data_IF_307518662835
#
_entry.id   IF_307518662835
#
_cell.length_a   1.000
_cell.length_b   1.000
_cell.length_c   1.000
_cell.angle_alpha   90.00
_cell.angle_beta   90.00
_cell.angle_gamma   90.00
#
_symmetry.space_group_name_H-M   'P 1'
#
loop_
_entity.id
_entity.type
_entity.pdbx_description
1 polymer ?
#
# COMPACT_ATOMS: atom_id res chain seq x y z
N UNK A 1 -23.38 -34.09 52.92
CA UNK A 1 -22.90 -32.51 51.56
C UNK A 1 -21.92 -32.86 51.38
N UNK A 2 -22.00 -34.08 49.68
CA UNK A 2 -20.57 -34.48 49.14
C UNK A 2 -19.83 -33.65 47.99
N UNK A 3 -18.32 -33.08 48.76
CA UNK A 3 -17.81 -31.97 47.91
C UNK A 3 -16.65 -32.92 46.94
N UNK A 4 -17.40 -32.07 45.28
CA UNK A 4 -16.81 -32.70 44.12
C UNK A 4 -15.64 -32.97 44.54
N UNK A 5 -15.27 -34.05 43.79
CA UNK A 5 -13.66 -35.17 43.41
C UNK A 5 -13.39 -34.09 42.59
N UNK A 6 -11.86 -33.27 42.34
CA UNK A 6 -11.43 -32.46 41.48
C UNK A 6 -10.51 -33.68 40.72
N UNK A 7 -10.77 -34.21 39.71
CA UNK A 7 -10.12 -35.32 38.80
C UNK A 7 -9.01 -34.57 37.61
N UNK A 8 -7.68 -34.29 38.32
CA UNK A 8 -6.66 -33.79 37.51
C UNK A 8 -6.53 -34.29 35.95
N UNK A 9 -6.86 -33.93 35.33
CA UNK A 9 -6.80 -34.61 34.06
C UNK A 9 -5.23 -34.31 33.08
N UNK A 10 -4.30 -34.83 33.99
CA UNK A 10 -2.72 -34.88 33.21
C UNK A 10 -3.00 -35.09 31.63
N UNK A 11 -2.69 -34.05 31.06
CA UNK A 11 -2.71 -34.03 29.41
C UNK A 11 -1.94 -34.98 29.13
N UNK A 12 -1.73 -36.12 27.81
CA UNK A 12 -1.27 -36.50 27.26
C UNK A 12 -0.33 -35.92 26.48
N UNK A 13 0.42 -35.65 26.40
CA UNK A 13 1.79 -35.67 25.69
C UNK A 13 1.67 -36.69 24.15
N UNK A 14 1.00 -36.03 22.88
CA UNK A 14 1.02 -36.35 21.80
C UNK A 14 2.32 -36.68 20.89
N UNK A 15 3.10 -37.20 21.37
CA UNK A 15 4.20 -36.95 20.28
C UNK A 15 3.94 -37.18 19.04
N UNK A 16 4.55 -36.52 18.10
CA UNK A 16 4.23 -36.26 16.74
C UNK A 16 4.63 -37.37 16.08
N UNK A 17 4.60 -37.63 14.76
CA UNK A 17 5.10 -38.72 14.40
C UNK A 17 6.22 -37.34 13.15
N UNK A 18 7.32 -38.02 13.11
CA UNK A 18 8.46 -36.75 12.45
C UNK A 18 8.34 -37.26 11.07
N UNK A 19 7.45 -36.00 9.91
CA UNK A 19 7.65 -36.91 8.96
C UNK A 19 8.38 -36.79 7.88
N UNK A 20 9.65 -36.18 8.50
CA UNK A 20 11.22 -36.18 7.20
C UNK A 20 11.63 -37.29 7.23
N UNK A 21 12.70 -38.11 6.76
CA UNK A 21 13.72 -38.73 7.44
C UNK A 21 14.88 -38.32 7.51
N UNK A 22 15.95 -38.84 8.71
CA UNK A 22 16.80 -38.22 8.64
C UNK A 22 17.89 -38.18 7.95
N UNK A 23 18.69 -36.65 7.87
CA UNK A 23 19.56 -36.93 7.16
C UNK A 23 21.00 -38.00 7.38
N UNK A 24 21.16 -38.30 5.66
CA UNK A 24 22.32 -40.01 5.89
C UNK A 24 23.48 -38.81 6.60
N UNK A 25 24.25 -40.06 7.35
CA UNK A 25 25.63 -38.99 7.99
C UNK A 25 26.77 -39.42 6.99
N UNK A 26 27.75 -38.38 6.80
CA UNK A 26 28.44 -38.60 6.14
C UNK A 26 29.75 -39.29 7.16
N UNK A 27 29.89 -40.75 6.67
CA UNK A 27 31.27 -41.23 7.22
C UNK A 27 32.33 -40.57 7.69
N UNK A 28 32.41 -40.88 9.33
CA UNK A 28 34.24 -40.41 9.92
C UNK A 28 35.37 -41.27 8.98
N UNK A 29 36.22 -40.62 8.51
CA UNK A 29 37.27 -41.32 8.11
C UNK A 29 38.40 -41.71 9.04
N UNK A 30 38.41 -43.31 9.07
CA UNK A 30 39.56 -43.61 9.69
C UNK A 30 40.73 -43.16 9.65
N UNK A 31 41.68 -41.97 10.58
CA UNK A 31 42.92 -42.16 10.31
C UNK A 31 44.02 -43.24 9.73
N UNK A 32 44.49 -43.34 8.96
CA UNK A 32 45.90 -43.96 8.49
C UNK A 32 46.76 -43.62 7.98
N UNK A 33 47.83 -42.96 7.92
CA UNK A 33 48.98 -42.31 7.09
C UNK A 33 49.46 -42.73 5.67
N UNK A 34 49.64 -41.91 4.57
CA UNK A 34 50.46 -42.78 3.59
C UNK A 34 49.98 -42.30 2.16
N UNK A 35 50.29 -41.41 1.89
CA UNK A 35 50.66 -40.78 0.14
C UNK A 35 49.67 -40.89 -0.65
N UNK A 36 49.36 -39.84 -1.55
CA UNK A 36 49.33 -39.54 -2.79
C UNK A 36 47.55 -39.87 -3.56
N UNK A 37 47.44 -38.98 -4.10
CA UNK A 37 46.17 -38.78 -4.80
C UNK A 37 44.94 -38.33 -4.58
N UNK A 38 44.57 -37.10 -5.13
CA UNK A 38 43.78 -35.93 -5.15
C UNK A 38 41.87 -36.55 -5.44
N UNK A 39 40.97 -36.31 -4.57
CA UNK A 39 39.86 -36.21 -5.40
C UNK A 39 39.25 -35.17 -4.90
N UNK A 40 39.71 -34.02 -6.32
CA UNK A 40 38.90 -32.38 -6.33
C UNK A 40 37.00 -32.69 -6.21
N UNK A 41 36.36 -32.34 -5.32
CA UNK A 41 35.10 -32.14 -5.54
C UNK A 41 35.34 -30.86 -6.17
N UNK A 42 34.36 -31.26 -7.43
CA UNK A 42 34.21 -30.24 -8.41
C UNK A 42 32.94 -29.50 -8.08
N UNK A 43 33.01 -27.87 -7.36
CA UNK A 43 31.89 -27.27 -7.04
C UNK A 43 31.60 -26.66 -8.56
N UNK A 44 30.40 -27.21 -9.13
CA UNK A 44 29.87 -26.77 -10.13
C UNK A 44 29.30 -25.37 -10.14
N UNK A 45 29.73 -24.09 -10.68
CA UNK A 45 28.94 -23.04 -10.52
C UNK A 45 28.53 -22.65 -12.51
N UNK A 46 27.10 -22.94 -12.51
CA UNK A 46 26.43 -22.08 -14.05
C UNK A 46 26.57 -21.31 -13.93
N UNK A 47 27.26 -20.46 -15.14
CA UNK A 47 27.20 -19.51 -15.72
C UNK A 47 27.19 -20.06 -17.29
N UNK A 48 26.88 -19.29 -18.15
CA UNK A 48 26.20 -19.32 -19.72
C UNK A 48 27.81 -19.01 -20.05
N UNK A 49 28.21 -19.73 -21.00
CA UNK A 49 28.54 -19.64 -22.37
C UNK A 49 30.15 -20.18 -23.13
N UNK A 50 29.89 -20.79 -24.07
CA UNK A 50 30.99 -21.03 -24.84
C UNK A 50 32.46 -21.79 -24.10
N UNK A 51 32.05 -23.02 -24.73
CA UNK A 51 33.33 -24.30 -24.70
C UNK A 51 34.76 -23.47 -24.01
N UNK A 52 34.79 -24.40 -22.30
CA UNK A 52 36.12 -25.17 -21.96
C UNK A 52 35.97 -25.21 -20.83
N UNK A 53 36.05 -26.24 -20.08
CA UNK A 53 36.66 -27.06 -18.58
C UNK A 53 37.47 -26.37 -17.97
N UNK A 54 37.98 -25.46 -17.82
CA UNK A 54 39.46 -24.88 -17.25
C UNK A 54 39.36 -25.11 -15.83
N UNK A 55 40.35 -26.15 -15.47
CA UNK A 55 40.43 -26.45 -14.32
C UNK A 55 41.15 -25.31 -13.51
N UNK A 56 40.86 -25.38 -12.31
CA UNK A 56 41.32 -24.36 -11.65
C UNK A 56 42.30 -24.55 -10.70
N UNK A 57 43.28 -24.26 -11.57
CA UNK A 57 45.51 -24.47 -10.78
C UNK A 57 44.94 -23.47 -9.71
N UNK A 58 46.05 -23.47 -8.68
CA UNK A 58 46.18 -22.77 -7.63
C UNK A 58 47.13 -21.68 -8.28
N UNK A 59 47.68 -21.41 -9.57
CA UNK A 59 48.08 -20.42 -9.62
C UNK A 59 47.58 -19.33 -10.12
N UNK A 60 46.45 -19.08 -10.51
CA UNK A 60 44.85 -18.20 -11.37
C UNK A 60 46.09 -16.85 -10.87
N UNK A 61 46.56 -16.98 -9.90
CA UNK A 61 46.68 -15.03 -9.00
C UNK A 61 48.03 -15.00 -9.22
N UNK A 62 49.12 -15.68 -9.54
CA UNK A 62 50.43 -15.89 -9.32
C UNK A 62 51.42 -14.62 -10.12
N UNK A 63 50.29 -14.06 -10.56
CA UNK A 63 51.26 -13.23 -11.26
C UNK A 63 50.63 -11.82 -11.46
N UNK A 64 50.00 -11.99 -10.38
CA UNK A 64 49.16 -10.45 -9.88
C UNK A 64 49.76 -10.05 -8.78
N UNK A 65 51.13 -8.75 -9.09
CA UNK A 65 51.56 -7.91 -8.07
C UNK A 65 50.20 -7.18 -7.44
N UNK A 66 49.90 -7.10 -6.35
CA UNK A 66 48.95 -5.90 -5.54
C UNK A 66 49.98 -5.50 -5.12
N UNK A 67 49.90 -3.85 -4.58
CA UNK A 67 50.97 -3.06 -4.38
C UNK A 67 50.06 -3.06 -2.72
N UNK A 68 50.44 -3.11 -1.63
CA UNK A 68 49.88 -3.26 -0.59
C UNK A 68 49.05 -2.06 0.27
N UNK A 69 49.88 -0.38 -0.75
CA UNK A 69 49.49 0.99 -0.78
C UNK A 69 48.00 1.03 -1.41
N UNK A 70 47.82 -0.06 -2.03
CA UNK A 70 46.46 0.21 -3.27
C UNK A 70 45.02 -0.57 -2.69
N UNK A 71 45.68 -1.69 -1.67
CA UNK A 71 44.99 -1.98 -0.55
C UNK A 71 44.14 -1.50 0.28
N UNK A 72 44.72 -0.13 0.78
CA UNK A 72 44.22 0.91 1.27
C UNK A 72 43.37 1.52 0.79
N UNK A 73 42.06 0.79 0.68
CA UNK A 73 41.27 1.93 0.02
C UNK A 73 40.42 2.97 1.54
N UNK A 74 40.86 3.60 1.32
CA UNK A 74 40.18 5.19 1.90
C UNK A 74 38.89 5.36 1.43
N UNK A 75 37.42 4.33 2.37
CA UNK A 75 36.63 4.60 2.07
C UNK A 75 35.62 5.90 1.95
N UNK A 76 35.55 7.20 1.41
CA UNK A 76 35.18 8.45 1.69
C UNK A 76 33.54 8.42 2.92
N UNK A 77 33.91 8.13 3.84
CA UNK A 77 32.40 7.98 4.70
C UNK A 77 31.19 9.02 4.13
N UNK A 78 31.90 10.38 4.03
CA UNK A 78 30.69 11.24 3.67
C UNK A 78 30.26 11.20 2.04
N UNK A 79 30.75 10.69 1.70
CA UNK A 79 29.84 9.94 -0.26
C UNK A 79 28.42 9.50 0.19
N UNK A 80 27.58 9.86 0.80
CA UNK A 80 26.04 9.99 1.11
C UNK A 80 25.84 9.21 0.31
N UNK A 81 25.52 8.19 0.13
CA UNK A 81 24.33 7.44 -1.01
C UNK A 81 23.12 7.61 -0.39
N UNK A 82 22.42 7.88 -1.44
CA UNK A 82 21.32 8.65 -1.43
C UNK A 82 19.48 7.36 -0.88
N UNK A 83 20.44 6.50 -0.42
CA UNK A 83 19.60 5.17 -0.27
C UNK A 83 19.28 4.77 1.31
N UNK A 84 20.22 5.96 2.26
CA UNK A 84 19.92 5.49 3.55
C UNK A 84 19.31 6.88 4.44
N UNK A 85 18.72 7.77 3.71
CA UNK A 85 18.30 8.80 4.31
C UNK A 85 16.80 8.97 5.02
N UNK A 86 16.39 7.68 5.18
CA UNK A 86 15.15 7.39 6.05
C UNK A 86 15.44 6.70 6.89
N UNK A 87 16.98 6.37 7.53
CA UNK A 87 17.44 6.18 8.98
C UNK A 87 16.69 7.03 10.04
N UNK A 88 15.51 7.29 10.31
CA UNK A 88 14.81 8.24 11.46
C UNK A 88 16.37 7.46 12.76
N UNK A 89 16.51 9.41 13.29
CA UNK A 89 17.84 9.08 14.23
C UNK A 89 17.13 8.73 15.33
N UNK A 90 17.34 7.35 15.42
CA UNK A 90 17.37 6.40 16.91
C UNK A 90 17.82 4.66 16.54
N UNK A 91 19.31 4.89 16.04
CA UNK A 91 20.24 3.93 16.84
C UNK A 91 20.23 3.77 17.90
N UNK A 92 19.31 4.14 19.06
CA UNK A 92 18.94 3.57 20.23
C UNK A 92 19.07 2.21 20.40
N UNK A 93 19.87 1.94 21.70
CA UNK A 93 20.39 0.44 22.07
C UNK A 93 18.50 0.35 22.26
N UNK A 94 17.97 -0.26 21.64
CA UNK A 94 16.70 -0.93 21.73
C UNK A 94 16.54 -2.17 22.16
N UNK A 95 15.66 -1.80 23.51
CA UNK A 95 15.43 -2.26 24.56
C UNK A 95 14.93 -4.72 23.86
N UNK A 96 15.91 -5.47 24.57
CA UNK A 96 15.15 -6.46 23.75
C UNK A 96 13.29 -6.69 23.72
N UNK A 97 12.58 -5.90 24.62
CA UNK A 97 11.27 -6.08 24.36
C UNK A 97 10.83 -5.19 23.37
N UNK A 98 11.38 -3.97 22.78
CA UNK A 98 11.15 -3.39 21.55
C UNK A 98 11.60 -3.95 19.93
N UNK A 99 12.34 -4.85 20.82
CA UNK A 99 12.69 -5.29 19.39
C UNK A 99 12.19 -6.12 19.26
N UNK A 100 11.46 -7.41 19.81
CA UNK A 100 10.57 -8.09 20.00
C UNK A 100 9.40 -8.03 19.60
N UNK A 101 9.00 -6.35 19.87
CA UNK A 101 7.57 -6.02 19.18
C UNK A 101 8.09 -5.52 17.86
N UNK A 102 8.84 -4.61 17.29
CA UNK A 102 9.45 -4.88 15.74
C UNK A 102 9.31 -5.62 14.86
N UNK A 103 9.97 -7.29 15.44
CA UNK A 103 9.72 -8.47 15.01
C UNK A 103 9.15 -8.57 14.61
N UNK A 104 7.53 -9.04 15.10
CA UNK A 104 5.98 -9.24 15.51
C UNK A 104 5.49 -8.46 14.53
N UNK A 105 5.62 -7.11 14.89
CA UNK A 105 4.92 -6.34 13.84
C UNK A 105 5.40 -5.61 12.28
N UNK A 106 6.71 -6.00 12.03
CA UNK A 106 7.70 -6.34 10.78
C UNK A 106 6.82 -8.05 9.64
N UNK A 107 6.75 -8.57 10.85
CA UNK A 107 6.28 -9.89 10.54
C UNK A 107 4.49 -10.00 10.02
N UNK A 108 3.68 -8.87 10.84
CA UNK A 108 2.09 -8.82 10.83
C UNK A 108 1.98 -8.54 9.33
N UNK A 109 3.03 -7.25 9.40
CA UNK A 109 2.72 -6.32 7.66
C UNK A 109 2.97 -7.34 6.92
N UNK A 110 3.98 -7.81 6.80
CA UNK A 110 4.68 -8.57 5.59
C UNK A 110 3.14 -9.41 5.02
N UNK A 111 2.54 -9.97 6.28
CA UNK A 111 1.38 -10.88 5.89
C UNK A 111 0.29 -10.28 5.38
N UNK A 112 0.07 -8.76 5.75
CA UNK A 112 -0.96 -8.14 5.64
C UNK A 112 -0.60 -7.88 4.10
N UNK A 113 0.50 -7.35 4.09
CA UNK A 113 0.78 -6.57 2.26
C UNK A 113 0.17 -8.41 1.39
N UNK A 114 1.51 -9.04 1.50
CA UNK A 114 1.15 -10.48 0.51
C UNK A 114 -1.17 -10.79 0.81
N UNK A 115 -1.78 -10.74 1.99
CA UNK A 115 -3.14 -10.57 1.79
C UNK A 115 -3.54 -9.80 0.49
N UNK A 116 -3.39 -8.65 0.88
CA UNK A 116 -3.86 -7.39 0.30
C UNK A 116 -3.40 -7.59 -1.47
N UNK A 117 -1.93 -8.23 -1.37
CA UNK A 117 -1.34 -7.83 -3.06
C UNK A 117 -2.17 -9.19 -3.16
N UNK A 118 -2.84 -10.53 -2.84
CA UNK A 118 -3.42 -11.55 -3.33
C UNK A 118 -4.53 -11.19 -3.56
N UNK A 119 -5.51 -10.64 -2.84
CA UNK A 119 -6.85 -9.81 -2.87
C UNK A 119 -7.09 -8.93 -3.98
N UNK A 120 -6.14 -8.36 -4.31
CA UNK A 120 -5.75 -7.30 -5.56
C UNK A 120 -5.85 -8.22 -6.93
N UNK A 121 -4.76 -9.15 -6.81
CA UNK A 121 -4.72 -10.24 -8.17
C UNK A 121 -5.64 -10.77 -8.58
N UNK A 122 -6.53 -11.58 -7.33
CA UNK A 122 -7.46 -12.06 -7.93
C UNK A 122 -9.29 -11.31 -8.31
N UNK A 123 -8.76 -10.08 -7.67
CA UNK A 123 -10.17 -9.08 -8.14
C UNK A 123 -9.64 -8.56 -9.50
N UNK A 124 -8.26 -8.25 -9.92
CA UNK A 124 -8.21 -8.08 -11.26
C UNK A 124 -8.33 -9.26 -12.21
N UNK A 125 -8.03 -10.36 -12.06
CA UNK A 125 -8.11 -11.59 -12.32
C UNK A 125 -9.60 -11.30 -12.92
N UNK A 126 -10.38 -11.23 -12.24
CA UNK A 126 -12.09 -11.38 -12.05
C UNK A 126 -12.35 -10.53 -13.19
N UNK A 127 -11.94 -8.77 -13.11
CA UNK A 127 -12.19 -8.06 -14.11
C UNK A 127 -11.58 -8.03 -15.41
N UNK A 128 -10.65 -8.87 -15.18
CA UNK A 128 -10.63 -8.66 -16.63
C UNK A 128 -10.65 -10.19 -17.44
N UNK A 129 -11.57 -10.99 -16.63
CA UNK A 129 -12.06 -12.26 -17.17
C UNK A 129 -13.89 -11.58 -17.39
N UNK A 130 -14.36 -10.59 -17.10
CA UNK A 130 -15.77 -9.55 -17.05
C UNK A 130 -15.46 -9.00 -18.40
N UNK A 131 -16.11 -8.90 -19.77
CA UNK A 131 -15.90 -8.16 -20.43
C UNK A 131 -16.05 -6.48 -20.23
N UNK A 132 -15.15 -6.00 -21.04
CA UNK A 132 -14.86 -4.65 -20.24
C UNK A 132 -15.89 -3.10 -20.37
N UNK A 133 -16.35 -3.37 -21.08
CA UNK A 133 -17.51 -2.21 -20.88
C UNK A 133 -18.38 -2.10 -19.86
N UNK A 134 -17.52 -1.65 -18.64
CA UNK A 134 -18.17 -0.79 -17.57
C UNK A 134 -17.06 -0.85 -16.41
N UNK A 135 -16.12 -1.10 -16.16
CA UNK A 135 -15.17 -1.74 -14.96
C UNK A 135 -15.09 -0.21 -14.32
N UNK A 136 -15.34 0.61 -13.76
CA UNK A 136 -15.06 1.72 -13.55
C UNK A 136 -13.86 2.44 -12.62
N UNK A 137 -13.20 0.51 -12.02
CA UNK A 137 -12.06 0.66 -11.12
C UNK A 137 -10.64 1.13 -12.04
N UNK A 138 -10.67 0.67 -13.38
CA UNK A 138 -9.66 1.04 -13.55
C UNK A 138 -9.25 2.58 -13.68
N UNK A 139 -10.50 3.81 -14.11
CA UNK A 139 -10.66 4.91 -14.12
C UNK A 139 -9.98 5.32 -12.58
N UNK A 140 -9.92 4.50 -11.48
CA UNK A 140 -9.39 4.67 -9.87
C UNK A 140 -8.50 4.81 -10.19
N UNK A 141 -7.63 3.64 -10.66
CA UNK A 141 -6.78 3.36 -10.48
C UNK A 141 -5.31 3.94 -11.62
N UNK A 142 -6.15 4.98 -12.32
CA UNK A 142 -5.11 5.80 -13.34
C UNK A 142 -5.29 7.01 -12.21
N UNK A 143 -6.05 7.23 -11.35
CA UNK A 143 -5.51 8.63 -10.58
C UNK A 143 -4.59 8.16 -9.80
N UNK A 144 -3.77 9.75 -9.41
CA UNK A 144 -3.01 9.65 -8.44
C UNK A 144 -3.24 9.01 -7.00
N UNK A 145 -2.25 8.09 -6.80
CA UNK A 145 -2.58 8.29 -4.84
C UNK A 145 -2.28 9.75 -4.16
N UNK A 146 -2.82 9.77 -2.94
CA UNK A 146 -2.86 11.14 -2.05
C UNK A 146 -1.50 11.26 -1.76
N UNK A 147 -0.75 9.70 -1.29
CA UNK A 147 0.55 10.09 -1.13
C UNK A 147 1.75 10.69 -2.01
N UNK A 148 1.25 10.25 -3.22
CA UNK A 148 1.85 11.02 -4.50
C UNK A 148 1.75 12.55 -4.18
N UNK A 149 0.68 12.81 -4.21
CA UNK A 149 0.09 14.33 -4.02
C UNK A 149 0.46 14.85 -2.90
N UNK A 150 0.79 14.54 -1.60
CA UNK A 150 1.47 15.04 -0.64
C UNK A 150 3.08 15.13 -0.96
N UNK A 151 3.63 14.61 -1.66
CA UNK A 151 5.05 14.59 -2.04
C UNK A 151 5.26 15.58 -3.41
N UNK A 152 3.91 16.01 -4.00
CA UNK A 152 4.30 17.05 -4.78
C UNK A 152 3.78 17.99 -4.49
N UNK A 153 2.47 18.18 -3.53
CA UNK A 153 1.78 19.51 -3.24
C UNK A 153 3.04 20.28 -2.37
N UNK A 154 3.90 19.98 -2.10
CA UNK A 154 5.20 20.71 -1.72
C UNK A 154 5.67 21.63 -2.47
N UNK A 155 5.39 21.99 -3.89
CA UNK A 155 5.89 22.76 -4.89
C UNK A 155 4.17 24.02 -5.28
N UNK A 156 3.49 23.53 -4.88
CA UNK A 156 2.26 24.43 -5.15
C UNK A 156 2.00 25.23 -3.68
N UNK A 157 2.34 26.25 -3.24
CA UNK A 157 2.17 26.96 -2.24
C UNK A 157 1.26 28.35 -2.97
N UNK A 158 0.69 28.75 -4.18
CA UNK A 158 -0.10 29.59 -4.38
C UNK A 158 -1.78 29.61 -3.87
N UNK A 159 -1.59 30.60 -2.97
CA UNK A 159 -2.83 31.03 -2.10
C UNK A 159 -3.62 31.94 -2.92
N UNK A 160 -4.97 30.98 -3.92
CA UNK A 160 -5.94 32.06 -4.44
C UNK A 160 -6.52 32.04 -3.35
N UNK A 161 -6.85 33.87 -2.66
CA UNK A 161 -8.27 34.14 -1.98
C UNK A 161 -9.42 33.98 -2.60
N UNK A 162 -9.44 32.78 -2.72
CA UNK A 162 -11.56 32.97 -3.33
C UNK A 162 -12.31 33.80 -2.26
N UNK A 163 -12.91 34.57 -3.36
CA UNK A 163 -13.99 35.51 -2.59
C UNK A 163 -15.29 34.79 -1.60
N UNK A 164 -15.41 35.14 -0.59
CA UNK A 164 -16.39 33.99 0.13
C UNK A 164 -17.90 33.79 -0.92
N UNK A 165 -17.52 33.05 -1.51
CA UNK A 165 -19.11 32.05 -1.71
C UNK A 165 -19.87 32.27 -1.49
N UNK A 166 -21.23 33.15 -1.96
CA UNK A 166 -22.40 32.88 -1.17
C UNK A 166 -22.78 31.55 -0.96
N UNK A 167 -22.94 31.05 0.28
CA UNK A 167 -23.63 29.70 1.19
C UNK A 167 -24.10 29.05 -0.37
N UNK A 168 -23.40 27.79 -0.58
CA UNK A 168 -23.83 27.35 -1.40
C UNK A 168 -24.22 26.25 -0.80
N UNK A 169 -26.34 27.02 -1.56
CA UNK A 169 -27.27 25.64 -0.79
C UNK A 169 -26.81 24.01 -0.19
N UNK A 170 -26.51 23.85 0.47
CA UNK A 170 -26.26 22.74 1.13
C UNK A 170 -27.07 21.58 0.36
N UNK A 171 -26.54 21.18 0.16
CA UNK A 171 -26.95 19.60 -0.50
C UNK A 171 -28.51 19.10 0.30
N UNK A 172 -29.40 18.51 -0.39
CA UNK A 172 -30.55 18.60 0.67
C UNK A 172 -30.07 16.87 1.82
N UNK A 173 -29.49 16.29 0.97
CA UNK A 173 -28.91 14.73 1.11
C UNK A 173 -28.75 14.93 2.40
N UNK A 174 -27.80 15.82 2.48
CA UNK A 174 -26.54 16.08 3.73
C UNK A 174 -27.31 16.69 4.93
N UNK A 175 -28.48 17.31 4.94
CA UNK A 175 -28.71 18.06 5.87
C UNK A 175 -29.19 16.91 7.02
N UNK A 176 -29.53 17.42 8.39
CA UNK A 176 -30.06 16.84 9.25
C UNK A 176 -31.66 16.51 9.23
N UNK A 177 -32.32 15.47 9.41
CA UNK A 177 -33.63 15.17 9.38
C UNK A 177 -34.64 16.66 9.78
N UNK A 178 -34.23 17.34 10.73
CA UNK A 178 -35.38 18.44 11.16
C UNK A 178 -35.13 19.86 10.29
N UNK A 179 -33.89 19.57 9.54
CA UNK A 179 -33.62 21.00 8.98
C UNK A 179 -34.25 20.63 7.16
N UNK A 180 -34.63 19.54 6.83
CA UNK A 180 -35.18 18.61 5.86
C UNK A 180 -36.51 19.03 5.49
N UNK A 181 -37.06 18.72 7.12
CA UNK A 181 -38.51 19.32 7.22
C UNK A 181 -38.79 20.94 7.17
N UNK A 182 -37.95 21.68 7.90
CA UNK A 182 -37.98 23.64 7.77
C UNK A 182 -38.01 23.32 6.31
N UNK A 183 -36.60 23.10 5.49
CA UNK A 183 -36.77 23.53 3.94
C UNK A 183 -37.98 22.69 3.25
N UNK A 184 -38.85 21.83 3.21
CA UNK A 184 -40.27 21.73 2.41
C UNK A 184 -41.24 22.39 3.47
N UNK A 185 -41.41 23.00 4.65
CA UNK A 185 -42.59 23.59 4.96
C UNK A 185 -42.48 25.15 4.47
N UNK A 186 -41.12 25.26 4.09
CA UNK A 186 -40.63 26.62 3.71
C UNK A 186 -41.40 26.66 1.96
N UNK A 187 -40.99 25.68 1.42
CA UNK A 187 -41.02 25.22 -0.11
C UNK A 187 -42.58 25.41 -0.02
N UNK A 188 -43.64 24.66 0.92
CA UNK A 188 -44.73 24.51 0.71
C UNK A 188 -45.88 26.03 0.87
N UNK A 189 -45.08 26.47 1.90
CA UNK A 189 -45.02 28.37 2.27
C UNK A 189 -45.45 28.74 0.57
N UNK A 190 -44.47 28.73 0.53
CA UNK A 190 -43.51 29.96 -0.94
C UNK A 190 -44.87 28.81 -2.10
N UNK A 191 -45.70 28.08 -2.01
CA UNK A 191 -45.98 27.15 -2.97
C UNK A 191 -48.31 27.84 -2.62
N UNK A 192 -47.78 27.91 -1.77
CA UNK A 192 -49.37 28.41 -1.06
C UNK A 192 -49.41 29.64 -1.47
N UNK A 193 -48.45 30.48 -1.27
CA UNK A 193 -48.16 32.24 -1.45
C UNK A 193 -48.38 32.21 -2.85
N UNK A 194 -47.75 31.50 -3.93
CA UNK A 194 -47.82 31.65 -5.07
C UNK A 194 -49.47 31.58 -5.79
N UNK A 195 -49.58 29.97 -5.61
CA UNK A 195 -51.09 29.59 -5.61
C UNK A 195 -52.10 30.80 -5.57
N UNK A 196 -51.78 31.28 -3.91
CA UNK A 196 -52.86 32.50 -4.06
C UNK A 196 -53.09 33.56 -4.51
N UNK A 197 -52.01 33.77 -5.00
CA UNK A 197 -51.70 34.97 -6.08
C UNK A 197 -52.97 35.23 -6.67
N UNK A 198 -53.16 36.58 -7.20
CA UNK A 198 -54.21 36.47 -7.84
C UNK A 198 -54.33 36.59 -9.79
N UNK A 199 -52.65 37.29 -9.25
CA UNK A 199 -51.68 37.15 -11.07
C UNK A 199 -51.49 35.76 -11.33
N UNK A 200 -51.58 34.80 -10.67
CA UNK A 200 -50.96 33.40 -10.82
C UNK A 200 -52.34 32.64 -11.54
N UNK A 201 -53.45 33.09 -10.71
CA UNK A 201 -54.79 32.73 -11.23
C UNK A 201 -55.53 33.12 -12.44
N UNK A 202 -55.13 34.25 -12.96
CA UNK A 202 -55.70 34.68 -14.15
C UNK A 202 -55.19 34.27 -14.88
N UNK A 203 -53.43 33.96 -15.25
CA UNK A 203 -52.64 33.26 -15.97
C UNK A 203 -51.23 32.94 -15.42
N UNK A 204 -51.57 31.66 -15.05
CA UNK A 204 -50.43 30.25 -14.56
C UNK A 204 -48.99 30.90 -15.52
N UNK A 205 -49.36 30.26 -17.16
CA UNK A 205 -48.67 29.76 -17.83
C UNK A 205 -47.73 31.03 -18.29
N UNK A 206 -47.98 32.58 -18.20
CA UNK A 206 -47.55 33.61 -18.31
C UNK A 206 -46.66 33.79 -17.27
N UNK A 207 -47.06 33.52 -16.00
CA UNK A 207 -45.90 34.07 -14.80
C UNK A 207 -44.53 32.91 -14.64
N UNK A 208 -45.10 31.22 -15.05
CA UNK A 208 -44.03 30.63 -15.14
C UNK A 208 -43.28 30.89 -16.51
N UNK A 209 -43.65 30.82 -17.88
CA UNK A 209 -42.86 31.54 -18.54
C UNK A 209 -41.69 32.73 -18.42
N UNK A 210 -42.55 33.77 -17.90
CA UNK A 210 -41.31 35.34 -16.92
C UNK A 210 -40.69 34.71 -16.06
N UNK A 211 -41.01 33.75 -15.17
CA UNK A 211 -39.94 33.29 -14.10
C UNK A 211 -38.66 32.63 -15.13
N UNK A 212 -38.98 31.43 -15.91
CA UNK A 212 -37.65 30.85 -16.45
C UNK A 212 -37.39 31.97 -17.13
N UNK A 213 -37.70 32.90 -17.85
CA UNK A 213 -36.41 33.44 -18.83
C UNK A 213 -36.07 34.46 -18.22
N UNK A 214 -36.34 35.06 -16.49
CA UNK A 214 -35.43 35.48 -15.63
C UNK A 214 -34.34 34.24 -15.08
N UNK A 215 -34.66 33.48 -14.73
CA UNK A 215 -33.44 32.56 -14.96
C UNK A 215 -32.45 32.31 -15.78
N UNK A 216 -32.83 32.11 -17.22
CA UNK A 216 -32.22 31.87 -18.21
C UNK A 216 -31.03 32.84 -18.30
N UNK A 217 -31.55 34.09 -18.03
CA UNK A 217 -30.80 35.44 -17.89
C UNK A 217 -29.83 35.51 -17.38
N UNK A 218 -30.11 34.88 -15.43
CA UNK A 218 -29.46 34.80 -14.47
C UNK A 218 -27.87 34.01 -14.99
N UNK A 219 -28.18 32.80 -15.43
CA UNK A 219 -27.92 31.59 -15.80
C UNK A 219 -26.68 31.95 -16.74
N UNK A 220 -27.24 32.71 -17.66
CA UNK A 220 -25.93 33.41 -18.92
C UNK A 220 -25.05 34.28 -18.13
N UNK A 221 -25.54 34.95 -17.22
CA UNK A 221 -24.54 36.26 -16.18
C UNK A 221 -23.77 35.89 -15.75
N UNK A 222 -24.36 34.41 -15.07
CA UNK A 222 -23.19 33.80 -13.96
C UNK A 222 -22.04 32.93 -14.22
N UNK A 223 -22.30 32.62 -15.49
CA UNK A 223 -20.78 31.76 -15.93
C UNK A 223 -19.65 32.78 -16.15
N UNK A 224 -19.11 32.74 -15.52
CA UNK A 224 -17.62 33.11 -15.11
C UNK A 224 -16.85 32.49 -16.70
N UNK A 225 -16.37 34.00 -17.39
CA UNK A 225 -15.40 33.13 -18.60
C UNK A 225 -13.89 33.34 -17.38
#
# INVERSE_FOLDING_TARGET
RAGPAWLAMVGKIVRRRRLHQPAPKPSQPQQSGGEAVLSAAALTFGANTGKGKGVLTSEIFSGVNIDPKILVKKLDTDSKNPVSVTKDEHEKVMSKKEKMKMRKERWLQKIESIKLAKQQQKAEAKRKATPVVGDMNQLLDALPELSDLVTVSKFCKQRNKMQKKKKVVTNFNQMKSAEKRKVLEDEVAQFHKTIASPLFKDNPLAIISQHLSKRLKQEKEEEPL
#
